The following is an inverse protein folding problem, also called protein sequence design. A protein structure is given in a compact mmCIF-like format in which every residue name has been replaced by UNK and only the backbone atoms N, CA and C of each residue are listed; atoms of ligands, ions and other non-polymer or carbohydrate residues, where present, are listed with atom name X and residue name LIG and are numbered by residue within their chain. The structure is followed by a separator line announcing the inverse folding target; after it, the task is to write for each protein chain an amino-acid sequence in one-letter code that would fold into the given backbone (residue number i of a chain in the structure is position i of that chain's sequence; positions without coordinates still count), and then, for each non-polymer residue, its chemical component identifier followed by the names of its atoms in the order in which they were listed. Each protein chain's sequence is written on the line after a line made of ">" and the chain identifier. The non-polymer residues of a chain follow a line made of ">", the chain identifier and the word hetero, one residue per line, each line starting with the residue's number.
data_IF_473253666869
#
_entry.id   IF_473253666869
#
_cell.length_a   1.000
_cell.length_b   1.000
_cell.length_c   1.000
_cell.angle_alpha   90.00
_cell.angle_beta   90.00
_cell.angle_gamma   90.00
#
_symmetry.space_group_name_H-M   'P 1'
#
loop_
_entity.id
_entity.type
_entity.pdbx_description
1 polymer ?
#
# COMPACT_ATOMS: atom_id res chain seq x y z
N UNK A 1 -10.61 -20.55 -8.65
CA UNK A 1 -10.07 -19.60 -8.04
C UNK A 1 -8.26 -19.64 -7.59
N UNK A 2 -7.25 -19.12 -7.60
CA UNK A 2 -6.39 -19.25 -6.96
C UNK A 2 -6.49 -18.63 -5.80
N UNK A 3 -5.40 -20.07 -5.13
CA UNK A 3 -5.11 -20.06 -3.57
C UNK A 3 -3.92 -19.42 -3.27
N UNK A 4 -3.23 -19.02 -4.04
CA UNK A 4 -1.89 -18.14 -4.27
C UNK A 4 -1.85 -16.73 -3.63
N UNK A 5 -1.24 -16.08 -2.73
CA UNK A 5 -0.89 -15.40 -2.52
C UNK A 5 0.16 -14.27 -3.45
N UNK A 6 -0.28 -13.04 -4.17
CA UNK A 6 1.11 -12.33 -4.57
C UNK A 6 1.03 -11.16 -3.67
N UNK A 7 2.33 -11.11 -3.88
CA UNK A 7 3.03 -9.91 -3.36
C UNK A 7 3.64 -8.81 -4.16
N UNK A 8 3.79 -7.82 -3.54
CA UNK A 8 4.56 -6.45 -4.82
C UNK A 8 5.02 -5.60 -3.32
N UNK A 9 6.67 -5.56 -3.87
CA UNK A 9 6.93 -5.44 -2.62
C UNK A 9 7.45 -3.67 -2.60
N UNK A 10 7.28 -3.15 -1.82
CA UNK A 10 7.09 -1.63 -1.42
C UNK A 10 8.12 -0.76 -1.27
N UNK A 11 8.68 0.33 -1.58
CA UNK A 11 9.85 1.22 -1.37
C UNK A 11 9.35 2.59 -1.88
N UNK A 12 10.16 3.23 -0.76
CA UNK A 12 10.41 4.87 -0.71
C UNK A 12 11.91 5.16 -1.42
N UNK A 13 11.99 5.96 -2.52
CA UNK A 13 13.29 6.72 -2.40
C UNK A 13 13.16 7.93 -2.27
N UNK A 14 14.18 8.27 -1.64
CA UNK A 14 15.39 9.39 -1.00
C UNK A 14 15.73 10.05 -1.85
N UNK A 15 16.18 11.16 -2.22
CA UNK A 15 16.72 12.22 -2.84
C UNK A 15 17.99 12.33 -2.53
N UNK A 16 18.69 11.22 -2.15
CA UNK A 16 19.95 10.55 -1.90
C UNK A 16 20.17 9.66 -2.58
N UNK A 17 18.70 9.41 -3.36
CA UNK A 17 18.95 7.75 -4.16
C UNK A 17 19.00 6.71 -3.20
N UNK A 18 18.84 7.05 -1.65
CA UNK A 18 18.86 5.44 -1.03
C UNK A 18 17.52 5.14 -1.52
N UNK A 19 16.96 3.84 -1.33
CA UNK A 19 15.72 2.75 -1.60
C UNK A 19 15.33 2.09 -0.14
N UNK A 20 14.50 3.12 0.66
CA UNK A 20 13.79 2.44 1.95
C UNK A 20 13.12 1.46 1.71
N UNK A 21 12.86 0.30 2.24
CA UNK A 21 12.05 -0.72 2.29
C UNK A 21 11.24 -0.13 3.06
N UNK A 22 9.26 0.07 3.05
CA UNK A 22 8.36 0.29 3.49
C UNK A 22 7.25 -0.99 3.72
N UNK A 23 7.20 -2.06 2.79
CA UNK A 23 6.14 -3.07 3.11
C UNK A 23 6.06 -3.66 1.81
N UNK A 24 4.40 -4.26 2.01
CA UNK A 24 4.26 -5.11 1.10
C UNK A 24 2.67 -4.55 0.46
N UNK A 25 2.66 -5.01 -0.80
CA UNK A 25 1.17 -4.98 -1.44
C UNK A 25 0.78 -6.71 -1.63
N UNK A 26 -0.05 -6.99 -1.13
CA UNK A 26 -0.86 -8.21 -0.98
C UNK A 26 -2.24 -8.37 -1.86
N UNK A 27 -1.97 -9.24 -2.59
CA UNK A 27 -3.82 -9.79 -3.05
C UNK A 27 -3.86 -11.77 -2.36
N UNK A 28 -4.94 -11.70 -1.84
CA UNK A 28 -5.68 -13.10 -1.69
C UNK A 28 -6.89 -13.06 -2.26
N UNK A 29 -7.49 -13.73 -3.54
CA UNK A 29 -8.61 -13.45 -4.04
C UNK A 29 -9.04 -11.94 -4.47
N UNK A 30 -9.89 -11.83 -3.58
CA UNK A 30 -11.11 -10.06 -3.62
C UNK A 30 -10.14 -9.42 -2.34
N UNK A 31 -9.53 -10.19 -1.52
CA UNK A 31 -8.48 -9.31 -0.05
C UNK A 31 -7.64 -8.91 -1.03
N UNK A 32 -6.99 -7.02 -1.06
CA UNK A 32 -6.52 -6.42 -1.07
C UNK A 32 -5.75 -5.76 0.08
N UNK A 33 -4.14 -5.96 0.11
CA UNK A 33 -3.67 -5.41 1.45
C UNK A 33 -2.61 -4.93 1.14
N UNK A 34 -2.20 -3.47 2.09
CA UNK A 34 -1.21 -2.94 2.09
C UNK A 34 -0.54 -2.94 4.10
N UNK A 35 0.45 -4.21 3.48
CA UNK A 35 1.13 -3.78 5.28
C UNK A 35 2.30 -3.74 5.21
N UNK A 36 2.93 -2.79 6.50
CA UNK A 36 3.79 -2.00 6.47
C UNK A 36 4.86 -2.93 7.70
N UNK A 37 6.28 -2.43 6.70
CA UNK A 37 7.70 -3.64 7.76
C UNK A 37 7.82 -2.92 9.27
N UNK A 38 7.58 -3.42 10.19
CA UNK A 38 7.91 -3.20 11.34
C UNK A 38 9.25 -2.32 12.15
N UNK A 39 10.32 -2.35 10.96
CA UNK A 39 11.60 -1.65 11.13
C UNK A 39 10.94 0.06 10.37
N UNK A 40 9.94 -0.01 9.64
CA UNK A 40 9.46 1.34 9.02
C UNK A 40 8.15 1.64 9.74
N UNK A 41 7.66 1.28 10.66
CA UNK A 41 6.62 1.34 11.21
C UNK A 41 7.40 2.17 12.79
N UNK A 42 8.25 1.58 13.09
CA UNK A 42 8.76 1.80 14.88
C UNK A 42 9.39 3.08 14.50
N UNK A 43 10.35 3.39 13.27
CA UNK A 43 11.37 4.99 13.12
C UNK A 43 10.66 5.86 13.46
N UNK A 44 11.08 6.73 14.22
CA UNK A 44 10.18 7.78 14.26
C UNK A 44 10.53 9.28 13.39
N UNK A 45 11.48 8.94 13.13
CA UNK A 45 11.88 10.32 11.39
C UNK A 45 11.18 9.02 9.90
N UNK A 46 10.46 7.96 10.07
CA UNK A 46 9.98 7.08 8.95
C UNK A 46 9.19 8.34 7.41
N UNK A 47 9.65 8.40 6.76
CA UNK A 47 9.38 9.18 5.29
C UNK A 47 7.79 8.78 5.20
N UNK A 48 7.11 9.83 5.04
CA UNK A 48 5.60 9.93 5.20
C UNK A 48 5.46 9.08 3.64
N UNK A 49 4.53 8.09 3.76
CA UNK A 49 4.31 7.98 2.11
C UNK A 49 2.96 8.86 1.77
N UNK A 50 1.78 8.56 2.60
CA UNK A 50 0.60 9.31 2.48
C UNK A 50 0.14 10.04 3.48
N UNK A 51 -0.51 10.93 3.30
CA UNK A 51 -1.05 12.30 4.61
C UNK A 51 -2.23 11.48 4.66
N UNK A 52 -2.99 10.29 4.28
CA UNK A 52 -3.70 9.35 4.75
C UNK A 52 -3.30 8.41 5.63
N UNK A 53 -1.96 8.53 5.95
CA UNK A 53 -2.09 7.07 6.84
C UNK A 53 -1.04 7.73 8.29
N UNK A 54 -1.26 9.35 8.09
CA UNK A 54 -0.70 9.94 9.52
C UNK A 54 -1.62 9.90 10.30
N UNK A 55 -1.35 9.72 11.79
CA UNK A 55 -1.88 10.21 12.67
C UNK A 55 -2.18 11.60 13.05
N UNK A 56 -2.55 11.83 14.06
CA UNK A 56 -2.45 13.06 15.08
C UNK A 56 -1.04 13.59 15.97
N UNK A 57 -0.77 12.09 15.89
CA UNK A 57 0.79 11.90 16.78
C UNK A 57 0.98 10.45 16.22
N UNK A 58 2.45 10.22 16.61
CA UNK A 58 3.40 9.04 15.98
C UNK A 58 2.43 7.98 16.72
N UNK A 59 1.96 7.79 17.68
CA UNK A 59 1.56 6.72 18.24
C UNK A 59 -0.16 6.60 16.96
N UNK A 60 -0.66 7.02 17.35
CA UNK A 60 -1.66 7.09 16.60
C UNK A 60 -1.56 6.79 14.99
N UNK A 61 -0.10 7.58 14.43
CA UNK A 61 0.14 6.68 12.87
C UNK A 61 0.81 5.42 13.24
N UNK A 62 1.47 5.10 13.84
CA UNK A 62 1.61 3.12 14.42
C UNK A 62 0.46 2.68 14.31
N UNK A 63 -0.11 3.07 14.88
CA UNK A 63 -1.41 2.64 14.83
C UNK A 63 -2.61 2.31 13.54
N UNK A 64 -2.82 3.39 13.05
CA UNK A 64 -3.08 3.20 11.41
C UNK A 64 -2.23 1.88 10.75
N UNK A 65 -1.10 2.57 10.78
CA UNK A 65 -0.19 1.67 9.91
C UNK A 65 0.05 0.03 10.44
N UNK A 66 -0.15 -0.83 11.79
CA UNK A 66 -0.45 -1.52 12.36
C UNK A 66 -1.88 -2.27 11.63
N UNK A 67 -3.14 -1.51 11.74
CA UNK A 67 -4.44 -2.05 11.99
C UNK A 67 -4.52 -2.97 11.04
N UNK A 68 -4.99 -3.83 11.94
CA UNK A 68 -5.83 -5.13 11.27
C UNK A 68 -6.86 -5.36 9.87
N UNK A 69 -7.80 -4.44 10.21
CA UNK A 69 -9.27 -3.89 9.65
C UNK A 69 -9.29 -2.32 9.63
N UNK A 70 -8.41 -2.00 9.00
CA UNK A 70 -8.74 -0.91 8.51
C UNK A 70 -8.21 -0.12 6.90
N UNK A 71 -9.85 0.52 7.09
CA UNK A 71 -10.06 0.28 5.15
C UNK A 71 -9.23 1.54 4.36
N UNK A 72 -8.11 1.93 4.93
CA UNK A 72 -7.24 2.41 4.43
C UNK A 72 -5.46 1.50 3.86
N UNK A 73 -6.21 0.13 4.34
CA UNK A 73 -5.31 -0.74 4.51
C UNK A 73 -6.03 -2.05 3.68
N UNK A 74 -6.71 -2.47 4.15
CA UNK A 74 -7.02 -3.69 3.73
C UNK A 74 -8.86 -3.29 2.92
N UNK A 75 -8.91 -3.71 1.71
CA UNK A 75 -10.18 -3.93 0.88
C UNK A 75 -10.63 -5.39 0.70
N UNK A 76 -12.12 -5.94 0.39
CA UNK A 76 -12.34 -7.24 0.02
C UNK A 76 -13.27 -6.69 -0.83
N UNK A 77 -13.31 -6.00 -1.69
CA UNK A 77 -13.83 -5.76 -2.24
C UNK A 77 -13.40 -6.18 -4.40
N UNK A 78 -12.40 -6.33 -4.53
CA UNK A 78 -11.54 -6.82 -5.49
C UNK A 78 -10.40 -5.27 -6.11
N UNK A 79 -11.13 -4.25 -4.72
CA UNK A 79 -9.58 -2.68 -5.43
C UNK A 79 -8.96 -2.45 -4.26
N UNK A 80 -7.80 -1.95 -4.88
CA UNK A 80 -6.27 -1.56 -3.74
C UNK A 80 -7.10 -0.58 -3.29
N UNK A 81 -6.73 -0.30 -1.98
CA UNK A 81 -7.14 0.74 -0.96
C UNK A 81 -6.59 2.03 -1.27
N UNK A 82 -7.55 2.92 -0.80
CA UNK A 82 -7.68 4.46 -1.45
C UNK A 82 -6.24 5.23 -2.52
N UNK A 83 -5.06 5.16 -1.21
CA UNK A 83 -3.41 6.03 -2.07
C UNK A 83 -3.26 5.36 -3.53
N UNK A 84 -3.32 3.47 -3.28
CA UNK A 84 -2.86 2.97 -4.08
C UNK A 84 -3.84 2.76 -5.62
N UNK A 85 -5.11 3.03 -5.18
CA UNK A 85 -6.16 3.09 -6.29
C UNK A 85 -5.94 4.47 -7.36
N UNK A 86 -5.32 5.73 -6.41
CA UNK A 86 -5.16 6.64 -7.08
C UNK A 86 -3.77 6.76 -7.89
N UNK A 87 -3.34 6.40 -7.62
CA UNK A 87 -2.15 5.61 -8.48
C UNK A 87 -2.06 5.17 -9.89
N UNK A 88 -3.50 4.40 -10.17
CA UNK A 88 -3.85 3.44 -11.45
C UNK A 88 -4.83 4.47 -12.23
N UNK A 89 -4.48 4.74 -13.64
CA UNK A 89 -4.91 5.45 -14.58
C UNK A 89 -6.85 4.78 -14.69
N UNK A 90 -7.55 6.41 -14.81
CA UNK A 90 -8.70 6.17 -14.81
C UNK A 90 -9.43 5.79 -16.24
N UNK A 91 -10.56 5.33 -16.77
CA UNK A 91 -11.29 5.68 -17.63
C UNK A 91 -10.87 4.42 -18.55
N UNK A 92 -11.07 4.76 -19.87
CA UNK A 92 -10.31 4.11 -20.85
C UNK A 92 -8.55 3.58 -21.33
N UNK A 93 -8.11 4.52 -20.75
CA UNK A 93 -6.37 4.23 -20.35
C UNK A 93 -6.45 3.18 -19.21
N UNK A 94 -7.24 3.20 -18.49
CA UNK A 94 -7.34 1.58 -17.51
C UNK A 94 -7.58 0.16 -18.48
N UNK A 95 -8.49 0.33 -19.15
CA UNK A 95 -8.91 -0.83 -20.17
C UNK A 95 -7.79 -0.91 -21.26
N UNK A 96 -7.05 0.33 -21.61
CA UNK A 96 -5.93 -0.24 -22.42
C UNK A 96 -4.79 -0.66 -21.93
N UNK A 97 -4.32 -0.13 -20.75
CA UNK A 97 -3.35 -0.54 -20.21
C UNK A 97 -3.78 -1.94 -19.55
N UNK A 98 -4.62 -2.93 -19.20
CA UNK A 98 -5.21 -4.46 -18.96
C UNK A 98 -4.11 -5.26 -20.10
N UNK A 99 -5.48 -4.13 -21.26
CA UNK A 99 -4.99 -5.14 -22.76
C UNK A 99 -3.52 -5.55 -23.16
N UNK A 100 -2.45 -4.82 -22.72
CA UNK A 100 -1.30 -4.37 -23.21
C UNK A 100 -0.58 -5.23 -22.47
N UNK A 101 -0.87 -5.86 -21.05
CA UNK A 101 -0.22 -6.27 -19.80
C UNK A 101 -0.27 -8.20 -19.84
N UNK A 102 -0.49 -8.26 -21.09
CA UNK A 102 -0.61 -10.18 -20.96
C UNK A 102 0.84 -10.78 -21.21
#
# INVERSE_FOLDING_TARGET
>A
MSTFIRYLRMYLHGVDGSKRPIGYLSQYGDIFRVSFDPDYVQDSHRPTLSLSYRGRDDAATRAILTAARDIRLVRADGKWPGYFQNLLPEGHNRERLALTRH
#
